data_IF_878217567864
#
_entry.id   IF_878217567864
#
_cell.length_a   1.000
_cell.length_b   1.000
_cell.length_c   1.000
_cell.angle_alpha   90.00
_cell.angle_beta   90.00
_cell.angle_gamma   90.00
#
_symmetry.space_group_name_H-M   'P 1'
#
loop_
_entity.id
_entity.type
_entity.pdbx_description
1 polymer ?
#
# COMPACT_ATOMS: atom_id res chain seq x y z
N UNK A 1 3.61 -4.59 0.68
CA UNK A 1 2.75 -4.02 1.33
C UNK A 1 2.99 -2.18 0.63
N UNK A 2 1.61 -1.54 0.28
CA UNK A 2 1.51 -0.49 0.05
C UNK A 2 0.63 0.48 0.99
N UNK A 3 1.05 1.46 1.90
CA UNK A 3 0.37 2.09 3.02
C UNK A 3 -0.09 3.26 2.14
N UNK A 4 -1.20 3.49 2.53
CA UNK A 4 -2.22 4.96 2.17
C UNK A 4 -2.75 5.57 3.67
N UNK A 5 -3.02 6.52 3.63
CA UNK A 5 -4.02 6.82 4.75
C UNK A 5 -5.42 7.47 4.29
N UNK A 6 -6.20 7.34 5.55
CA UNK A 6 -7.83 7.59 5.01
C UNK A 6 -8.26 8.97 5.06
N UNK A 7 -6.87 9.81 5.45
CA UNK A 7 -7.29 11.30 5.57
C UNK A 7 -6.74 12.20 4.69
N UNK A 8 -7.19 12.84 3.97
CA UNK A 8 -7.11 14.12 2.81
C UNK A 8 -5.72 14.77 3.45
N UNK A 9 -6.05 15.68 4.63
CA UNK A 9 -4.98 16.68 5.08
C UNK A 9 -5.19 16.59 6.62
N UNK A 10 -4.04 16.06 7.01
CA UNK A 10 -4.02 15.69 8.40
C UNK A 10 -2.43 16.17 8.77
N UNK A 11 -2.63 17.30 9.83
CA UNK A 11 -1.22 17.86 10.31
C UNK A 11 -0.33 17.03 10.38
N UNK A 12 -0.37 15.58 11.72
CA UNK A 12 0.71 14.90 11.98
C UNK A 12 1.47 14.11 10.89
N UNK A 13 0.31 13.59 9.61
CA UNK A 13 1.12 13.22 8.29
C UNK A 13 2.02 14.15 7.57
N UNK A 14 1.54 15.54 7.11
CA UNK A 14 2.74 16.40 6.83
C UNK A 14 4.06 16.45 7.69
N UNK A 15 3.62 16.65 9.17
CA UNK A 15 4.89 16.79 9.95
C UNK A 15 5.71 15.12 9.43
N UNK A 16 5.50 14.08 9.52
CA UNK A 16 6.12 12.93 9.25
C UNK A 16 6.99 12.87 7.99
N UNK A 17 6.00 13.42 7.06
CA UNK A 17 6.77 13.00 5.52
C UNK A 17 7.36 14.28 4.81
N UNK A 18 7.21 15.72 5.52
CA UNK A 18 7.60 16.84 4.90
C UNK A 18 8.48 17.52 5.62
N UNK A 19 9.08 16.68 6.51
CA UNK A 19 10.53 17.46 7.74
C UNK A 19 11.00 18.54 7.20
N UNK A 20 11.43 19.10 6.33
CA UNK A 20 12.18 20.02 5.92
C UNK A 20 10.95 21.17 5.41
N UNK A 21 11.53 22.71 5.94
CA UNK A 21 10.99 23.73 5.38
C UNK A 21 11.01 23.55 4.72
N UNK A 22 12.01 23.62 3.42
CA UNK A 22 12.11 23.33 2.23
C UNK A 22 11.87 22.92 1.24
N UNK A 23 11.27 21.54 1.91
CA UNK A 23 10.58 20.43 0.87
C UNK A 23 9.32 20.96 0.62
N UNK A 24 9.15 20.19 -0.83
CA UNK A 24 8.06 20.40 -1.36
C UNK A 24 6.75 18.58 -0.81
N UNK A 25 6.12 18.88 -0.05
CA UNK A 25 5.07 17.37 -0.41
C UNK A 25 4.00 17.72 -0.95
N UNK A 26 3.78 16.37 -0.86
CA UNK A 26 2.37 16.62 -2.19
C UNK A 26 1.74 15.16 -1.09
N UNK A 27 0.21 15.14 -0.68
CA UNK A 27 -0.55 14.05 -0.89
C UNK A 27 -1.28 13.42 -2.17
N UNK A 28 -0.98 12.73 -2.41
CA UNK A 28 -1.72 12.07 -4.19
C UNK A 28 -2.99 11.06 -3.12
N UNK A 29 -4.42 11.60 -3.64
CA UNK A 29 -5.11 10.91 -3.53
C UNK A 29 -5.43 10.02 -4.34
N UNK A 30 -6.17 8.38 -3.88
CA UNK A 30 -6.63 7.45 -4.82
C UNK A 30 -7.87 6.98 -5.07
N UNK A 31 -8.37 6.70 -6.08
CA UNK A 31 -9.45 5.72 -5.64
C UNK A 31 -9.39 4.14 -5.53
N UNK A 32 -9.53 4.21 -4.87
CA UNK A 32 -9.18 2.84 -4.10
C UNK A 32 -9.41 1.57 -5.15
N UNK A 33 -10.65 1.79 -4.53
CA UNK A 33 -11.68 0.41 -6.09
C UNK A 33 -11.30 0.47 -7.02
N UNK A 34 -10.68 1.25 -7.91
CA UNK A 34 -9.99 1.55 -9.36
C UNK A 34 -9.04 1.13 -8.74
N UNK A 35 -7.70 1.54 -8.11
CA UNK A 35 -6.68 0.82 -7.90
C UNK A 35 -6.61 -0.61 -7.98
N UNK A 36 -7.67 -1.26 -7.31
CA UNK A 36 -7.33 -2.22 -6.75
C UNK A 36 -7.95 -3.23 -8.07
N UNK A 37 -9.07 -2.85 -8.49
CA UNK A 37 -9.79 -3.67 -9.54
C UNK A 37 -8.45 -3.44 -10.92
N UNK A 38 -7.71 -2.63 -10.80
CA UNK A 38 -6.68 -2.11 -12.20
C UNK A 38 -5.31 -3.64 -11.74
N UNK A 39 -4.86 -3.49 -10.34
CA UNK A 39 -4.11 -4.50 -9.72
C UNK A 39 -4.39 -6.21 -9.75
N UNK A 40 -5.69 -6.12 -9.95
CA UNK A 40 -6.04 -7.30 -9.89
C UNK A 40 -6.00 -8.29 -11.43
N UNK A 41 -6.06 -7.22 -12.06
CA UNK A 41 -5.88 -7.45 -14.00
C UNK A 41 -4.40 -7.43 -14.45
N UNK A 42 -3.39 -6.97 -13.72
CA UNK A 42 -2.22 -6.56 -14.24
C UNK A 42 -1.56 -7.45 -14.29
N UNK A 43 -0.51 -7.29 -15.15
CA UNK A 43 0.62 -8.38 -15.33
C UNK A 43 1.87 -8.03 -14.49
N UNK A 44 2.44 -8.25 -13.73
CA UNK A 44 3.24 -7.35 -12.79
C UNK A 44 5.02 -8.42 -13.38
N UNK A 45 5.55 -7.33 -14.30
CA UNK A 45 6.83 -7.93 -14.89
C UNK A 45 7.79 -7.58 -13.74
N UNK A 46 8.59 -8.22 -13.51
CA UNK A 46 9.83 -8.87 -12.42
C UNK A 46 10.70 -8.99 -13.46
N UNK A 47 11.82 -7.76 -13.43
CA UNK A 47 13.77 -7.70 -13.68
C UNK A 47 14.22 -8.07 -12.94
N UNK A 48 15.27 -9.03 -13.41
CA UNK A 48 16.37 -9.75 -12.44
C UNK A 48 17.13 -10.43 -13.66
N UNK A 49 18.59 -9.56 -12.99
CA UNK A 49 20.09 -10.29 -13.87
C UNK A 49 19.75 -10.39 -15.17
N UNK A 50 19.46 -9.12 -15.85
CA UNK A 50 19.15 -9.67 -17.42
C UNK A 50 17.97 -10.80 -18.26
N UNK A 51 16.92 -10.81 -16.94
CA UNK A 51 15.78 -12.03 -17.12
C UNK A 51 14.46 -10.76 -16.86
N UNK A 52 13.60 -11.30 -17.50
CA UNK A 52 11.95 -10.61 -17.37
C UNK A 52 11.34 -11.59 -16.81
N UNK A 53 10.63 -11.83 -15.87
CA UNK A 53 9.35 -12.76 -15.14
C UNK A 53 8.35 -11.99 -15.33
N UNK A 54 7.23 -12.72 -15.94
CA UNK A 54 5.71 -12.20 -15.80
C UNK A 54 4.75 -13.09 -14.49
N UNK A 55 4.37 -12.20 -13.53
CA UNK A 55 3.46 -12.93 -12.48
C UNK A 55 1.89 -12.75 -13.52
N UNK A 56 1.64 -13.95 -13.52
CA UNK A 56 0.01 -13.94 -14.20
C UNK A 56 -1.10 -13.62 -13.20
N UNK A 57 -0.82 -13.58 -12.28
CA UNK A 57 -2.38 -13.41 -11.21
C UNK A 57 -1.58 -12.67 -9.63
N UNK A 58 -2.04 -11.52 -9.29
CA UNK A 58 -1.54 -10.93 -8.21
C UNK A 58 -3.16 -11.11 -7.32
N UNK A 59 -2.83 -11.83 -5.93
CA UNK A 59 -3.71 -11.75 -5.05
C UNK A 59 -3.97 -10.22 -4.49
N UNK A 60 -4.77 -9.55 -4.10
CA UNK A 60 -4.32 -8.39 -3.69
C UNK A 60 -5.80 -8.24 -1.97
N UNK A 61 -5.08 -8.45 -0.62
CA UNK A 61 -5.92 -8.18 -0.08
C UNK A 61 -5.75 -6.48 0.26
N UNK A 62 -6.87 -5.98 0.67
CA UNK A 62 -6.80 -4.68 1.40
C UNK A 62 -7.90 -4.20 2.27
N UNK A 63 -7.40 -3.17 3.00
CA UNK A 63 -8.36 -2.82 4.06
C UNK A 63 -7.72 -2.22 5.26
N UNK A 64 -8.26 -1.47 6.10
CA UNK A 64 -7.64 -0.51 7.08
C UNK A 64 -6.85 -1.19 8.08
N UNK A 65 -6.26 -0.35 8.33
CA UNK A 65 -5.24 -0.94 9.51
C UNK A 65 -6.28 -1.39 11.08
N UNK A 66 -5.61 -2.01 11.76
CA UNK A 66 -6.54 -2.07 13.34
C UNK A 66 -5.50 -2.01 14.35
N UNK A 67 -5.86 -1.16 14.83
CA UNK A 67 -5.74 -0.43 16.01
C UNK A 67 -5.43 -0.88 17.24
N UNK A 68 -7.34 -0.90 17.66
CA UNK A 68 -7.45 -1.98 18.46
C UNK A 68 -7.00 -2.86 18.92
N UNK A 69 -6.51 -3.35 20.43
CA UNK A 69 -5.79 -3.97 20.90
C UNK A 69 -6.66 -5.31 20.77
N UNK A 70 -7.65 -4.92 21.52
CA UNK A 70 -8.70 -5.69 22.19
C UNK A 70 -9.62 -6.61 20.62
N UNK A 71 -9.72 -5.88 19.27
CA UNK A 71 -10.17 -6.07 18.21
C UNK A 71 -9.01 -7.08 17.54
N UNK A 72 -7.52 -6.82 17.38
CA UNK A 72 -6.71 -7.50 17.21
C UNK A 72 -6.54 -8.86 17.97
N UNK A 73 -6.89 -9.00 19.28
CA UNK A 73 -6.84 -10.42 19.84
C UNK A 73 -8.18 -10.66 19.63
N UNK A 74 -9.18 -10.69 19.39
CA UNK A 74 -10.40 -11.37 19.13
C UNK A 74 -9.97 -11.98 17.62
N UNK A 75 -9.39 -10.96 16.40
CA UNK A 75 -9.30 -11.40 14.93
C UNK A 75 -8.23 -12.89 15.44
N UNK A 76 -7.34 -12.32 15.73
CA UNK A 76 -5.96 -13.87 15.95
C UNK A 76 -7.09 -15.18 17.09
N UNK A 77 -7.48 -14.77 17.93
CA UNK A 77 -8.60 -15.63 18.62
C UNK A 77 -9.39 -16.52 17.55
N UNK A 78 -10.16 -15.93 17.17
CA UNK A 78 -10.87 -16.29 15.97
C UNK A 78 -10.22 -17.39 15.00
N UNK A 79 -9.10 -16.27 14.03
CA UNK A 79 -8.65 -17.33 13.23
C UNK A 79 -8.01 -19.02 14.19
N UNK A 80 -7.29 -18.91 15.21
CA UNK A 80 -7.11 -19.81 15.93
C UNK A 80 -7.84 -20.77 16.30
N UNK A 81 -9.28 -20.45 17.11
CA UNK A 81 -10.46 -21.40 17.14
C UNK A 81 -11.01 -22.07 15.43
N UNK A 82 -10.61 -21.43 14.70
CA UNK A 82 -11.45 -21.76 13.39
C UNK A 82 -10.61 -23.05 12.68
N UNK A 83 -9.18 -23.00 13.18
CA UNK A 83 -8.72 -23.33 12.49
C UNK A 83 -8.13 -25.15 13.34
N UNK A 84 -7.99 -24.87 14.84
CA UNK A 84 -8.28 -26.36 16.14
C UNK A 84 -9.71 -26.42 15.97
N UNK A 85 -10.85 -26.24 15.25
CA UNK A 85 -12.04 -27.00 15.21
C UNK A 85 -12.24 -28.10 14.17
N UNK A 86 -11.50 -27.83 12.81
CA UNK A 86 -11.23 -28.34 11.79
C UNK A 86 -10.54 -29.34 12.21
N UNK A 87 -11.19 -30.33 12.67
CA UNK A 87 -9.96 -31.37 13.28
C UNK A 87 -10.06 -32.50 12.67
N UNK A 88 -10.20 -32.76 11.44
CA UNK A 88 -10.15 -33.89 10.49
C UNK A 88 -8.54 -33.77 9.83
N UNK A 89 -7.59 -32.31 9.94
CA UNK A 89 -6.88 -32.56 8.90
C UNK A 89 -5.63 -32.48 10.08
N UNK A 90 -5.03 -33.09 10.79
CA UNK A 90 -3.41 -32.95 11.03
C UNK A 90 -2.24 -33.06 10.08
N UNK A 91 -2.99 -32.29 9.48
CA UNK A 91 -1.27 -32.07 8.05
C UNK A 91 -0.63 -31.46 7.86
N UNK A 92 0.57 -31.30 7.88
CA UNK A 92 1.42 -29.94 7.32
C UNK A 92 0.57 -28.88 6.25
N UNK A 93 -0.20 -29.27 5.70
CA UNK A 93 -1.11 -28.15 4.59
C UNK A 93 -1.96 -27.33 5.66
N UNK A 94 -2.37 -28.09 6.65
CA UNK A 94 -3.25 -27.41 7.67
C UNK A 94 -2.21 -25.89 8.29
N UNK A 95 -0.92 -26.41 8.67
CA UNK A 95 0.18 -26.05 9.31
C UNK A 95 0.35 -24.30 8.57
N UNK A 96 0.44 -24.90 7.52
CA UNK A 96 1.06 -24.18 6.63
C UNK A 96 -0.21 -22.53 5.91
N UNK A 97 -1.48 -23.08 6.10
CA UNK A 97 -2.75 -22.61 5.61
C UNK A 97 -2.80 -21.58 6.80
N UNK A 98 -2.95 -21.93 8.24
CA UNK A 98 -2.99 -21.21 9.68
C UNK A 98 -1.60 -20.02 9.34
N UNK A 99 -0.46 -20.42 9.02
CA UNK A 99 0.63 -19.68 9.12
C UNK A 99 0.53 -18.33 8.00
N UNK A 100 -0.08 -18.51 6.87
CA UNK A 100 -0.25 -18.01 5.96
C UNK A 100 -1.49 -16.79 6.35
N UNK A 101 -2.69 -17.69 6.93
CA UNK A 101 -3.85 -16.36 7.13
C UNK A 101 -3.26 -15.45 8.62
N UNK A 102 -2.06 -16.28 9.36
CA UNK A 102 -1.91 -15.10 10.27
C UNK A 102 -0.72 -14.14 9.80
N UNK A 103 -0.45 -14.02 8.95
CA UNK A 103 0.60 -13.31 8.23
C UNK A 103 -0.01 -12.50 7.02
N UNK A 104 -1.54 -13.06 7.04
CA UNK A 104 -2.15 -11.90 5.87
C UNK A 104 -2.61 -10.77 7.20
N UNK A 105 -3.00 -11.42 8.49
CA UNK A 105 -3.91 -10.50 9.12
C UNK A 105 -2.76 -9.39 9.97
N UNK A 106 -1.54 -10.43 10.35
CA UNK A 106 -0.26 -9.77 10.59
C UNK A 106 -0.21 -8.35 10.01
N UNK A 107 -0.40 -8.20 8.57
CA UNK A 107 -0.39 -7.10 7.34
C UNK A 107 -1.07 -5.73 8.05
N UNK A 108 -1.98 -6.36 8.79
CA UNK A 108 -3.58 -5.34 8.69
C UNK A 108 -3.59 -5.14 10.23
N UNK A 109 -2.51 -5.15 11.14
CA UNK A 109 -2.31 -5.10 12.62
C UNK A 109 -1.22 -3.88 12.84
N UNK A 110 -1.72 -2.89 13.62
CA UNK A 110 -0.41 -1.78 14.25
C UNK A 110 -0.66 -1.72 15.62
N UNK A 111 0.65 -1.12 15.95
CA UNK A 111 0.56 -0.66 17.72
C UNK A 111 -0.47 0.57 17.52
N UNK A 112 -1.28 0.90 18.68
CA UNK A 112 -1.84 1.65 19.13
C UNK A 112 -1.46 3.32 18.97
N UNK A 113 -0.57 3.30 19.08
CA UNK A 113 0.37 4.30 19.10
C UNK A 113 0.11 4.93 17.74
N UNK A 114 0.25 4.31 16.42
CA UNK A 114 -0.05 4.84 15.26
C UNK A 114 -1.05 5.45 15.08
N UNK A 115 -2.22 5.20 15.53
CA UNK A 115 -3.61 5.19 14.62
C UNK A 115 -3.90 7.03 14.26
N UNK A 116 -3.10 7.17 14.57
CA UNK A 116 -3.31 8.88 14.00
C UNK A 116 -3.01 8.88 12.28
N UNK A 117 -1.74 7.50 11.68
CA UNK A 117 -1.64 7.60 10.71
C UNK A 117 -3.29 7.10 9.37
N UNK A 118 -4.00 6.45 10.44
CA UNK A 118 -5.59 6.44 9.93
C UNK A 118 -5.02 4.95 8.33
N UNK A 119 -4.10 4.28 8.93
CA UNK A 119 -3.80 3.52 7.73
C UNK A 119 -4.26 2.59 6.29
N UNK A 120 -4.38 2.74 5.56
CA UNK A 120 -4.92 1.57 4.31
C UNK A 120 -3.98 1.19 3.87
N UNK A 121 -3.74 -0.41 3.69
CA UNK A 121 -3.11 -1.26 3.25
C UNK A 121 -3.63 -1.79 2.07
N UNK A 122 -2.93 -1.88 1.34
CA UNK A 122 -2.64 -2.77 -0.03
C UNK A 122 -1.34 -3.71 -0.11
N UNK A 123 -1.90 -5.17 0.40
CA UNK A 123 -1.03 -6.45 0.76
C UNK A 123 -1.06 -7.33 -0.33
N UNK A 124 0.07 -7.77 -1.18
CA UNK A 124 0.16 -8.32 -2.12
C UNK A 124 0.78 -9.70 -2.16
N UNK A 125 0.22 -10.89 -2.60
CA UNK A 125 0.10 -12.19 -2.54
C UNK A 125 0.98 -12.33 -3.86
N UNK A 126 1.88 -13.45 -4.26
CA UNK A 126 2.09 -14.43 -5.25
C UNK A 126 1.63 -15.83 -5.10
N UNK A 127 1.08 -16.38 -5.20
CA UNK A 127 0.58 -18.23 -4.96
C UNK A 127 2.12 -18.52 -6.02
N UNK A 128 2.86 -18.93 -6.05
CA UNK A 128 3.68 -19.40 -7.05
C UNK A 128 3.86 -20.74 -7.05
N UNK A 129 3.49 -22.01 -8.13
CA UNK A 129 3.34 -23.27 -8.11
C UNK A 129 5.02 -23.09 -8.60
N UNK A 130 5.75 -23.84 -7.14
CA UNK A 130 7.23 -23.96 -6.72
C UNK A 130 7.31 -24.73 -8.17
N UNK A 131 6.99 -25.29 -9.11
CA UNK A 131 7.24 -26.66 -10.00
C UNK A 131 7.45 -25.70 -11.74
N UNK A 132 6.54 -24.94 -11.35
CA UNK A 132 7.09 -23.34 -12.51
C UNK A 132 8.01 -22.51 -12.27
N UNK A 133 8.07 -22.11 -11.52
CA UNK A 133 8.87 -20.84 -11.02
C UNK A 133 9.96 -21.48 -9.99
N UNK A 134 11.24 -21.76 -10.37
CA UNK A 134 12.55 -21.73 -9.88
C UNK A 134 12.75 -20.29 -8.70
N UNK A 135 12.19 -20.53 -7.82
CA UNK A 135 12.61 -19.42 -6.43
C UNK A 135 13.34 -19.42 -5.94
N UNK A 136 14.34 -19.82 -6.00
CA UNK A 136 15.69 -19.81 -6.30
C UNK A 136 16.50 -19.14 -6.67
N UNK A 137 15.93 -18.83 -8.25
CA UNK A 137 16.53 -18.03 -9.07
C UNK A 137 15.76 -16.64 -9.82
N UNK A 138 14.18 -16.21 -8.69
CA UNK A 138 13.84 -15.23 -8.43
C UNK A 138 14.50 -14.46 -7.50
N UNK A 139 15.46 -13.03 -7.56
CA UNK A 139 15.64 -12.47 -6.53
C UNK A 139 14.69 -12.04 -6.44
N UNK A 140 14.53 -11.65 -4.76
CA UNK A 140 13.65 -10.49 -4.45
C UNK A 140 13.72 -9.27 -4.06
N UNK A 141 15.04 -9.00 -4.73
CA UNK A 141 15.80 -8.10 -4.42
C UNK A 141 16.03 -6.98 -5.50
N UNK A 142 15.39 -6.06 -5.47
CA UNK A 142 15.54 -4.88 -6.61
C UNK A 142 16.03 -3.93 -5.85
N UNK A 143 17.29 -3.75 -6.05
CA UNK A 143 18.16 -2.69 -5.31
C UNK A 143 17.90 -1.30 -6.11
N UNK A 144 17.21 -0.26 -5.69
CA UNK A 144 17.41 0.43 -5.97
C UNK A 144 17.42 1.58 -4.38
N UNK A 145 18.75 1.90 -4.12
CA UNK A 145 18.96 2.33 -2.57
C UNK A 145 18.66 1.51 -1.69
N UNK A 146 19.83 0.56 -1.64
CA UNK A 146 19.41 -0.52 -0.89
C UNK A 146 18.24 -0.96 -0.12
N UNK A 147 17.17 -0.90 -0.71
CA UNK A 147 15.84 -1.10 -0.47
C UNK A 147 14.98 -2.30 -1.85
N UNK A 148 14.99 -3.08 -1.51
CA UNK A 148 14.12 -4.11 -2.13
C UNK A 148 12.39 -3.83 -2.46
N UNK A 149 12.30 -3.76 -3.69
CA UNK A 149 11.23 -3.20 -4.18
C UNK A 149 10.56 -3.74 -5.35
N UNK A 150 9.03 -3.43 -5.41
CA UNK A 150 8.48 -3.67 -7.06
C UNK A 150 7.47 -3.01 -7.14
N UNK A 151 7.99 -2.50 -8.59
CA UNK A 151 7.28 -1.39 -9.44
C UNK A 151 5.86 -2.15 -10.11
N UNK A 152 4.98 -1.65 -9.47
CA UNK A 152 3.41 -1.11 -9.88
C UNK A 152 2.67 -1.01 -10.55
N UNK A 153 2.61 -0.51 -11.77
CA UNK A 153 1.72 -0.03 -12.61
C UNK A 153 0.39 0.31 -12.06
N UNK A 154 0.02 0.99 -12.04
CA UNK A 154 -1.63 1.76 -12.48
C UNK A 154 -2.48 2.40 -13.71
N UNK A 155 -3.22 2.03 -13.77
CA UNK A 155 -4.22 3.25 -14.17
C UNK A 155 -4.33 4.83 -13.87
N UNK A 156 -3.90 5.59 -14.61
CA UNK A 156 -4.32 6.52 -14.56
C UNK A 156 -5.42 7.25 -13.76
N UNK A 157 -6.60 6.47 -14.51
CA UNK A 157 -7.90 6.73 -13.47
C UNK A 157 -8.44 6.66 -12.23
N UNK A 158 -7.37 5.73 -11.79
CA UNK A 158 -7.82 5.77 -10.05
C UNK A 158 -6.64 6.85 -9.48
N UNK A 159 -6.07 7.32 -10.27
CA UNK A 159 -5.79 9.07 -9.47
C UNK A 159 -6.67 10.10 -9.19
N UNK A 160 -7.06 10.21 -8.29
CA UNK A 160 -8.09 11.59 -7.85
C UNK A 160 -7.22 13.05 -7.79
N UNK A 161 -7.37 13.52 -6.78
CA UNK A 161 -6.63 14.97 -6.37
C UNK A 161 -5.49 15.10 -5.87
N UNK A 162 -4.68 16.16 -5.72
CA UNK A 162 -3.40 16.44 -5.18
C UNK A 162 -3.67 17.29 -4.42
N UNK A 163 -2.92 17.12 -2.86
CA UNK A 163 -3.21 18.12 -2.14
C UNK A 163 -1.97 18.65 -2.04
N UNK A 164 -1.39 19.80 -2.26
CA UNK A 164 0.00 20.57 -1.84
C UNK A 164 0.38 20.72 -0.14
N UNK A 165 1.65 20.64 0.04
CA UNK A 165 1.87 21.19 1.62
C UNK A 165 1.58 22.43 1.93
N UNK A 166 0.80 22.30 3.33
CA UNK A 166 0.83 24.08 3.40
C UNK A 166 1.80 25.40 3.21
N UNK A 167 3.26 24.41 3.27
CA UNK A 167 4.30 25.24 2.96
C UNK A 167 4.55 25.10 1.70
N UNK A 168 4.28 25.04 0.55
CA UNK A 168 4.18 24.83 -0.63
C UNK A 168 3.82 26.40 -1.44
N UNK A 169 4.91 26.96 -2.38
CA UNK A 169 4.19 28.57 -2.79
C UNK A 169 3.44 28.41 -4.02
N UNK A 170 3.06 29.53 -4.70
CA UNK A 170 1.60 29.17 -5.49
C UNK A 170 2.53 28.64 -6.83
N UNK A 171 3.48 28.57 -7.11
CA UNK A 171 4.20 28.27 -8.44
C UNK A 171 4.08 26.43 -8.29
N UNK A 172 4.34 26.07 -7.19
CA UNK A 172 4.17 24.46 -6.70
C UNK A 172 2.64 23.72 -6.85
N UNK A 173 1.55 24.75 -6.93
CA UNK A 173 0.21 24.26 -7.39
C UNK A 173 -0.01 24.04 -8.88
N UNK A 174 0.38 25.16 -9.63
CA UNK A 174 0.42 25.51 -11.11
C UNK A 174 0.90 24.42 -11.97
N UNK A 175 2.60 23.97 -11.60
CA UNK A 175 3.22 23.55 -12.21
C UNK A 175 2.73 22.02 -12.27
N UNK A 176 1.94 21.32 -10.69
CA UNK A 176 1.44 20.04 -11.27
C UNK A 176 0.34 20.25 -12.13
N UNK A 177 -0.40 20.96 -11.36
CA UNK A 177 -1.71 21.55 -11.94
C UNK A 177 -2.21 21.03 -13.95
N UNK A 178 -0.80 21.82 -14.46
CA UNK A 178 -1.10 22.01 -15.66
C UNK A 178 -0.52 20.69 -16.11
N UNK A 179 0.19 20.36 -15.55
CA UNK A 179 1.28 18.48 -16.11
C UNK A 179 -0.03 17.77 -15.70
N UNK A 180 -0.76 17.55 -14.73
CA UNK A 180 -1.56 16.64 -14.15
C UNK A 180 -2.80 16.27 -14.82
N UNK A 181 -3.15 17.61 -15.29
CA UNK A 181 -4.35 18.05 -15.83
C UNK A 181 -4.52 17.55 -17.43
N UNK A 182 -3.10 17.22 -18.56
CA UNK A 182 -2.94 17.10 -20.04
C UNK A 182 -2.80 15.79 -20.11
N UNK A 183 -1.82 15.10 -19.07
CA UNK A 183 -1.36 13.70 -18.66
C UNK A 183 -2.69 12.51 -18.23
N UNK A 184 -3.85 13.05 -17.41
CA UNK A 184 -4.42 11.96 -16.59
C UNK A 184 -5.98 12.83 -16.83
N UNK A 185 -6.99 12.12 -17.50
CA UNK A 185 -8.32 13.14 -17.96
C UNK A 185 -9.40 12.97 -16.99
N UNK A 186 -9.04 12.41 -15.81
CA UNK A 186 -9.86 12.22 -14.75
C UNK A 186 -9.35 13.07 -13.53
N UNK A 187 -8.28 12.96 -13.57
CA UNK A 187 -7.58 14.09 -12.92
C UNK A 187 -8.41 15.67 -12.67
N UNK A 188 -8.71 15.81 -11.22
CA UNK A 188 -9.57 17.00 -10.72
C UNK A 188 -8.84 17.96 -10.93
N UNK A 189 -8.13 18.26 -9.45
CA UNK A 189 -7.40 19.01 -8.89
C UNK A 189 -6.02 18.96 -8.36
N UNK A 190 -5.43 20.09 -8.24
CA UNK A 190 -4.00 20.37 -7.34
C UNK A 190 -4.68 21.56 -6.32
N UNK A 191 -5.10 21.41 -5.00
CA UNK A 191 -5.60 21.77 -3.69
C UNK A 191 -4.61 22.33 -3.10
N UNK A 192 -4.38 23.27 -2.20
CA UNK A 192 -3.57 23.97 -0.96
C UNK A 192 -4.15 23.15 0.51
N UNK A 193 -3.25 22.62 1.08
CA UNK A 193 -3.47 21.94 2.64
C UNK A 193 -4.38 23.08 3.39
N UNK A 194 -5.65 22.84 3.69
CA UNK A 194 -6.67 24.12 4.29
C UNK A 194 -5.75 24.25 6.35
N UNK A 195 -4.91 23.33 6.72
CA UNK A 195 -4.14 23.53 7.50
C UNK A 195 -3.57 24.51 8.17
N UNK A 196 -3.65 25.23 8.79
CA UNK A 196 -2.59 26.64 9.28
C UNK A 196 -1.34 26.14 9.71
N UNK A 197 -0.35 25.62 8.73
CA UNK A 197 0.76 25.98 9.31
C UNK A 197 2.03 27.02 9.36
N UNK A 198 2.46 27.02 10.25
CA UNK A 198 3.02 28.42 11.03
C UNK A 198 4.49 27.70 11.46
N UNK A 199 5.72 28.28 10.98
CA UNK A 199 6.69 27.88 10.60
C UNK A 199 7.16 28.63 12.13
N UNK A 200 7.57 28.18 13.29
CA UNK A 200 8.01 28.52 13.99
C UNK A 200 9.74 28.33 14.11
#
# INVERSE_FOLDING_TARGET
IISFSTKEDELPLWNYYTKDVNSVGYNIQFNVDRLVSNLETMKIKIECNHSSYYLDSINCVHGKVIYDETEQLNILKRIVTEFSEATDVRNEEWAFLLVDKLLWVGNFIKNPSFRHEYEYRLSFFTYTNKSELNLDKVPVEYECNDKSHIEIYFDGLALGNIVCSPTNSKAKIEYPQKYMTRQYPNFREVTKSKIPFRIM
#
